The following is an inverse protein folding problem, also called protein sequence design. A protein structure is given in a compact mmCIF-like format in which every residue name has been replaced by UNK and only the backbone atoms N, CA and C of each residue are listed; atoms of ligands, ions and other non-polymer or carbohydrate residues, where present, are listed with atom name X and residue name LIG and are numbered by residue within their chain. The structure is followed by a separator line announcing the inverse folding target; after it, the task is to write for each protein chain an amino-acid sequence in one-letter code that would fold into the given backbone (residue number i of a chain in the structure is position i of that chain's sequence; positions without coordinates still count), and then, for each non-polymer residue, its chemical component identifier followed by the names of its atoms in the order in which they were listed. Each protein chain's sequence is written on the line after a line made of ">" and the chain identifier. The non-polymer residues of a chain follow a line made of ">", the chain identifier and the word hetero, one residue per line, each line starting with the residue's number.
data_IF_480329387326
#
_entry.id   IF_480329387326
#
_cell.length_a   1.000
_cell.length_b   1.000
_cell.length_c   1.000
_cell.angle_alpha   90.00
_cell.angle_beta   90.00
_cell.angle_gamma   90.00
#
_symmetry.space_group_name_H-M   'P 1'
#
loop_
_entity.id
_entity.type
_entity.pdbx_description
1 polymer ?
#
# COMPACT_ATOMS: atom_id res chain seq x y z
N UNK A 1 -44.32 12.41 12.10
CA UNK A 1 -43.80 12.04 10.63
C UNK A 1 -43.53 11.06 10.80
N UNK A 2 -44.14 9.98 10.35
CA UNK A 2 -43.69 8.30 10.44
C UNK A 2 -42.67 7.90 9.13
N UNK A 3 -41.56 7.55 8.78
CA UNK A 3 -41.30 7.17 7.75
C UNK A 3 -41.45 5.66 7.54
N UNK A 4 -42.24 4.84 6.33
CA UNK A 4 -41.92 3.50 6.91
C UNK A 4 -40.49 2.50 5.95
N UNK A 5 -40.16 1.90 6.66
CA UNK A 5 -39.05 1.05 6.18
C UNK A 5 -39.32 -0.19 5.12
N UNK A 6 -39.43 0.34 3.98
CA UNK A 6 -39.36 -0.96 3.11
C UNK A 6 -37.83 -2.00 3.08
N UNK A 7 -38.41 -3.25 3.36
CA UNK A 7 -37.42 -4.64 3.56
C UNK A 7 -37.44 -5.01 1.89
N UNK A 8 -35.96 -4.57 1.81
CA UNK A 8 -35.17 -5.27 0.64
C UNK A 8 -35.30 -6.87 0.90
N UNK A 9 -35.99 -7.78 -0.09
CA UNK A 9 -36.07 -9.15 -0.22
C UNK A 9 -34.97 -9.63 -1.28
N UNK A 10 -33.86 -10.19 -1.01
CA UNK A 10 -32.42 -10.81 -1.63
C UNK A 10 -33.06 -12.25 -2.24
N UNK A 11 -32.42 -12.25 -3.42
CA UNK A 11 -33.32 -13.66 -4.33
C UNK A 11 -31.63 -13.55 -4.51
N UNK A 12 -31.12 -15.13 -4.41
CA UNK A 12 -30.33 -15.77 -4.87
C UNK A 12 -29.26 -16.10 -6.10
N UNK A 13 -28.58 -17.12 -6.26
CA UNK A 13 -28.01 -17.82 -7.59
C UNK A 13 -26.44 -16.57 -7.70
N UNK A 14 -25.60 -17.15 -8.54
CA UNK A 14 -25.36 -18.85 -8.68
C UNK A 14 -23.65 -19.01 -8.68
N UNK A 15 -23.20 -20.30 -8.81
CA UNK A 15 -21.91 -20.83 -9.01
C UNK A 15 -21.02 -21.00 -9.98
N UNK A 16 -19.86 -21.03 -9.86
CA UNK A 16 -19.23 -21.68 -10.69
C UNK A 16 -17.85 -21.09 -11.27
N UNK A 17 -15.99 -21.35 -10.95
CA UNK A 17 -15.60 -22.18 -11.76
C UNK A 17 -14.28 -22.11 -11.44
N UNK A 18 -13.79 -23.53 -11.30
CA UNK A 18 -12.23 -24.30 -11.45
C UNK A 18 -12.06 -24.07 -12.50
N UNK A 19 -10.70 -23.22 -12.72
CA UNK A 19 -9.68 -23.02 -13.95
C UNK A 19 -8.43 -22.84 -13.37
N UNK A 20 -7.30 -23.79 -13.31
CA UNK A 20 -5.66 -23.80 -13.79
C UNK A 20 -5.13 -23.15 -14.65
N UNK A 21 -4.25 -22.29 -15.14
CA UNK A 21 -3.33 -21.94 -15.99
C UNK A 21 -2.29 -21.56 -15.85
N UNK A 22 -0.97 -21.71 -15.59
CA UNK A 22 -0.21 -20.92 -15.38
C UNK A 22 0.95 -20.61 -16.33
N UNK A 23 0.42 -19.55 -16.83
CA UNK A 23 1.55 -18.72 -18.40
C UNK A 23 2.43 -17.39 -17.53
N UNK A 24 3.76 -17.76 -17.43
CA UNK A 24 4.46 -16.31 -16.61
C UNK A 24 5.07 -15.13 -17.18
N UNK A 25 4.62 -14.04 -17.32
CA UNK A 25 4.57 -12.61 -18.20
C UNK A 25 5.07 -11.67 -17.41
N UNK A 26 6.83 -11.52 -17.15
CA UNK A 26 7.44 -10.62 -16.49
C UNK A 26 6.73 -8.99 -16.57
N UNK A 27 6.13 -8.55 -15.64
CA UNK A 27 6.12 -7.35 -15.21
C UNK A 27 5.66 -6.61 -13.51
N UNK A 28 4.99 -7.80 -13.08
CA UNK A 28 4.10 -7.97 -11.39
C UNK A 28 5.11 -8.09 -10.55
N UNK A 29 6.34 -8.45 -10.94
CA UNK A 29 7.56 -9.07 -9.82
C UNK A 29 7.89 -8.47 -7.96
N UNK A 30 7.35 -7.20 -8.18
CA UNK A 30 7.12 -7.09 -6.66
C UNK A 30 6.32 -7.15 -5.50
N UNK A 31 4.89 -7.94 -5.82
CA UNK A 31 4.15 -8.05 -5.12
C UNK A 31 3.66 -9.73 -5.05
N UNK A 32 4.03 -10.15 -5.70
CA UNK A 32 3.58 -11.97 -5.80
C UNK A 32 4.62 -12.43 -5.19
N UNK A 33 3.76 -13.07 -3.78
CA UNK A 33 3.97 -14.41 -3.30
C UNK A 33 5.97 -14.92 -2.64
N UNK A 34 5.79 -14.85 -1.88
CA UNK A 34 6.36 -15.74 -0.86
C UNK A 34 5.35 -16.15 0.14
N UNK A 35 5.15 -17.59 0.15
CA UNK A 35 4.44 -18.07 1.09
C UNK A 35 5.75 -18.01 2.50
N UNK A 36 5.51 -16.64 2.49
CA UNK A 36 6.20 -16.34 3.87
C UNK A 36 5.04 -16.58 5.04
N UNK A 37 5.53 -17.99 5.81
CA UNK A 37 4.84 -17.70 7.08
C UNK A 37 4.65 -16.85 7.48
N UNK A 38 3.34 -16.09 7.62
CA UNK A 38 3.00 -15.03 8.23
C UNK A 38 3.30 -15.12 9.63
N UNK A 39 4.49 -14.11 9.78
CA UNK A 39 4.47 -13.57 11.23
C UNK A 39 3.80 -12.80 11.89
N UNK A 40 2.52 -13.85 12.67
CA UNK A 40 1.50 -13.47 13.33
C UNK A 40 2.23 -11.85 14.27
N UNK A 41 3.16 -12.16 14.74
CA UNK A 41 3.33 -11.28 15.58
C UNK A 41 4.27 -9.91 15.04
N UNK A 42 3.90 -9.45 13.92
CA UNK A 42 3.90 -8.08 13.25
C UNK A 42 2.89 -7.40 13.06
N UNK A 43 1.59 -8.01 12.81
CA UNK A 43 0.56 -7.53 12.81
C UNK A 43 -0.22 -7.35 13.91
N UNK A 44 0.79 -7.63 15.07
CA UNK A 44 -0.15 -7.52 16.34
C UNK A 44 0.26 -5.78 17.69
N UNK A 45 1.62 -5.87 16.37
CA UNK A 45 2.31 -4.59 17.17
C UNK A 45 1.40 -3.01 16.59
N UNK A 46 0.49 -3.32 15.30
CA UNK A 46 -0.20 -2.21 15.11
C UNK A 46 -1.14 -1.87 15.64
N UNK A 47 -2.22 -3.17 15.82
CA UNK A 47 -3.50 -3.30 16.85
C UNK A 47 -3.51 -2.20 18.00
N UNK A 48 -2.51 -2.68 19.07
CA UNK A 48 -2.02 -2.18 20.47
C UNK A 48 -2.32 -0.96 20.07
N UNK A 49 -1.96 0.26 19.06
CA UNK A 49 -1.59 1.46 18.58
C UNK A 49 -3.18 1.84 18.04
N UNK A 50 -4.29 1.37 18.34
CA UNK A 50 -5.57 1.61 17.63
C UNK A 50 -6.15 2.88 17.57
N UNK A 51 -5.44 3.64 18.43
CA UNK A 51 -5.48 4.90 18.78
C UNK A 51 -4.79 6.05 18.72
N UNK A 52 -3.39 5.43 17.76
CA UNK A 52 -2.29 6.57 17.60
C UNK A 52 -2.95 7.36 16.40
N UNK A 53 -2.18 8.82 17.05
CA UNK A 53 -2.28 9.34 16.14
C UNK A 53 -1.32 9.61 14.96
N UNK A 54 -0.28 8.52 15.16
CA UNK A 54 1.17 9.13 14.88
C UNK A 54 1.52 8.39 13.35
N UNK A 55 1.66 7.93 12.41
CA UNK A 55 2.29 7.58 11.22
C UNK A 55 3.44 6.68 11.26
N UNK A 56 3.06 5.99 11.03
CA UNK A 56 4.77 5.22 11.10
C UNK A 56 5.30 5.68 10.21
N UNK A 57 6.89 5.93 10.74
CA UNK A 57 8.17 6.59 9.93
C UNK A 57 8.32 6.08 8.65
N UNK A 58 7.80 5.07 8.48
CA UNK A 58 7.98 4.54 6.42
C UNK A 58 6.90 3.86 6.65
N UNK A 59 6.37 4.15 4.83
CA UNK A 59 5.22 3.38 4.35
C UNK A 59 5.47 1.93 4.38
N UNK A 60 4.29 1.05 4.95
CA UNK A 60 4.54 -0.54 4.76
C UNK A 60 4.82 -0.65 3.66
N UNK A 61 5.46 -2.16 3.19
CA UNK A 61 5.96 -2.73 2.03
C UNK A 61 4.26 -3.66 2.25
N UNK A 62 4.77 -4.18 3.08
CA UNK A 62 2.82 -5.87 3.61
C UNK A 62 1.97 -4.93 3.95
N UNK A 63 0.78 -5.21 3.64
CA UNK A 63 -0.29 -4.83 4.73
C UNK A 63 -1.01 -6.13 5.09
N UNK A 64 -0.68 -6.01 6.34
CA UNK A 64 -1.91 -7.24 6.31
C UNK A 64 -3.06 -6.94 6.98
N UNK A 65 -4.19 -7.61 6.29
CA UNK A 65 -5.76 -7.22 7.14
C UNK A 65 -5.73 -8.28 7.71
N UNK A 66 -5.59 -7.63 8.91
CA UNK A 66 -6.81 -8.73 10.24
C UNK A 66 -8.64 -9.17 9.85
N UNK A 67 -8.79 -7.68 9.15
CA UNK A 67 -10.25 -7.70 9.59
C UNK A 67 -11.06 -8.73 8.04
N UNK A 68 -12.11 -9.62 9.00
CA UNK A 68 -12.62 -10.76 8.06
C UNK A 68 -13.70 -9.69 7.24
N UNK A 69 -14.13 -10.57 5.69
CA UNK A 69 -14.63 -9.64 4.79
C UNK A 69 -14.13 -8.75 3.93
N UNK A 70 -12.74 -8.21 3.91
CA UNK A 70 -12.05 -7.46 2.98
C UNK A 70 -11.83 -8.11 1.73
N UNK A 71 -12.14 -9.02 1.60
CA UNK A 71 -12.51 -9.59 0.25
C UNK A 71 -13.23 -8.93 -0.97
N UNK A 72 -14.40 -8.56 -0.44
CA UNK A 72 -15.37 -7.73 -1.40
C UNK A 72 -15.18 -6.09 -1.40
N UNK A 73 -14.62 -6.17 -0.34
CA UNK A 73 -14.31 -4.21 -0.05
C UNK A 73 -13.43 -3.81 0.27
N UNK A 74 -12.96 -2.51 -0.19
CA UNK A 74 -11.51 -2.24 0.20
C UNK A 74 -11.04 -1.71 1.76
N UNK A 75 -12.25 -1.10 2.49
CA UNK A 75 -12.72 -0.86 3.77
C UNK A 75 -13.69 -1.65 3.97
N UNK A 76 -13.52 -1.40 6.06
CA UNK A 76 -15.09 -1.98 6.50
C UNK A 76 -15.86 -0.61 7.11
N UNK A 77 -17.08 -0.98 6.24
CA UNK A 77 -18.35 -0.15 6.42
C UNK A 77 -18.72 1.03 7.83
N UNK A 78 -18.15 0.86 8.93
CA UNK A 78 -18.33 0.71 9.94
C UNK A 78 -17.20 1.80 10.37
N UNK A 79 -16.07 2.08 9.69
CA UNK A 79 -15.06 2.88 10.08
C UNK A 79 -15.79 4.29 10.71
N UNK A 80 -14.99 4.69 12.32
CA UNK A 80 -15.57 6.18 12.99
C UNK A 80 -14.42 7.38 12.87
N UNK A 81 -13.28 6.41 12.73
CA UNK A 81 -11.72 7.41 12.18
C UNK A 81 -11.04 7.07 11.60
N UNK A 82 -10.45 8.22 10.90
CA UNK A 82 -9.88 7.46 9.85
C UNK A 82 -8.34 8.41 10.19
N UNK A 83 -6.87 7.45 9.97
CA UNK A 83 -5.48 8.24 10.43
C UNK A 83 -5.11 8.41 9.21
N UNK A 84 -4.47 9.04 7.81
CA UNK A 84 -4.05 9.61 6.99
C UNK A 84 -2.40 9.43 6.82
N UNK A 85 -1.86 8.88 6.84
CA UNK A 85 -0.48 9.09 6.37
C UNK A 85 0.54 9.48 5.48
N UNK A 86 0.71 10.62 4.79
CA UNK A 86 1.09 11.04 3.26
C UNK A 86 2.11 11.09 3.71
N UNK A 87 2.95 10.23 2.94
CA UNK A 87 4.62 9.48 2.55
C UNK A 87 4.79 10.42 0.81
N UNK A 88 5.54 11.91 1.14
CA UNK A 88 6.31 12.50 -0.06
C UNK A 88 6.98 10.90 -0.35
N UNK A 89 6.92 11.13 -1.68
CA UNK A 89 8.61 10.70 -3.10
C UNK A 89 9.75 10.85 -1.40
N UNK A 90 10.72 9.73 -2.11
CA UNK A 90 11.93 10.00 -1.72
C UNK A 90 12.62 10.89 -2.75
N UNK A 91 12.90 12.13 -1.54
CA UNK A 91 13.35 12.90 -2.74
C UNK A 91 14.49 12.34 -3.59
N UNK A 92 14.73 12.43 -5.12
CA UNK A 92 15.95 11.98 -5.54
C UNK A 92 16.92 12.40 -5.04
N UNK A 93 17.71 11.28 -4.69
CA UNK A 93 19.02 11.77 -4.08
C UNK A 93 19.68 12.20 -4.75
N UNK A 94 20.06 13.58 -5.04
CA UNK A 94 20.47 14.32 -6.01
C UNK A 94 21.97 12.98 -6.27
N UNK A 95 22.04 12.69 -7.28
CA UNK A 95 22.74 11.57 -7.58
C UNK A 95 24.05 12.14 -7.67
N UNK A 96 24.81 12.37 -6.36
CA UNK A 96 26.29 12.79 -5.81
C UNK A 96 26.92 12.44 -7.65
N UNK A 97 27.16 13.39 -8.39
CA UNK A 97 28.12 13.22 -9.20
C UNK A 97 29.32 13.10 -8.62
N UNK A 98 29.62 11.97 -8.07
CA UNK A 98 31.05 11.98 -7.78
C UNK A 98 31.36 11.24 -8.79
N UNK A 99 32.31 12.78 -9.09
CA UNK A 99 33.13 12.84 -10.63
C UNK A 99 34.71 12.23 -10.09
N UNK A 100 34.47 10.61 -9.60
CA UNK A 100 35.45 10.51 -9.18
C UNK A 100 36.43 10.18 -10.51
N UNK A 101 37.57 11.10 -10.61
CA UNK A 101 38.48 10.65 -12.08
C UNK A 101 39.06 9.40 -12.13
N UNK A 102 38.41 8.44 -12.89
CA UNK A 102 39.25 7.24 -13.48
C UNK A 102 40.65 7.11 -13.73
N UNK A 103 41.89 7.66 -13.10
CA UNK A 103 42.68 7.17 -13.37
C UNK A 103 42.80 5.61 -14.04
N UNK A 104 43.15 5.60 -15.20
CA UNK A 104 43.45 3.95 -15.84
C UNK A 104 44.36 3.11 -15.14
N UNK A 105 45.21 1.76 -14.91
CA UNK A 105 45.08 1.13 -14.98
C UNK A 105 45.11 -0.43 -15.67
N UNK A 106 45.31 -0.77 -16.98
CA UNK A 106 46.10 -2.18 -17.67
C UNK A 106 45.68 -3.27 -16.89
N UNK A 107 45.24 -4.11 -17.77
CA UNK A 107 44.81 -5.65 -17.05
C UNK A 107 46.38 -6.80 -17.25
N UNK A 108 45.63 -7.94 -16.19
CA UNK A 108 46.13 -9.08 -16.18
C UNK A 108 45.55 -10.25 -15.92
N UNK A 109 45.48 -11.63 -16.40
CA UNK A 109 44.32 -12.13 -15.88
C UNK A 109 44.64 -13.37 -14.99
N UNK A 110 42.95 -13.78 -14.67
CA UNK A 110 42.96 -15.46 -14.23
C UNK A 110 43.56 -16.34 -13.18
N UNK A 111 43.49 -16.59 -12.09
CA UNK A 111 43.50 -17.83 -11.19
C UNK A 111 42.09 -18.08 -10.39
N UNK A 112 41.75 -19.55 -10.59
CA UNK A 112 40.08 -20.31 -10.39
C UNK A 112 40.81 -20.83 -9.10
N UNK A 113 39.80 -20.63 -7.92
CA UNK A 113 39.66 -21.83 -6.73
C UNK A 113 38.53 -21.60 -6.38
N UNK A 114 37.72 -22.80 -6.32
CA UNK A 114 36.86 -23.09 -5.47
C UNK A 114 36.38 -22.66 -3.40
N UNK A 115 36.11 -21.67 -2.91
CA UNK A 115 36.15 -21.90 -1.53
C UNK A 115 34.24 -21.33 -1.08
N UNK A 116 33.93 -22.31 -0.29
CA UNK A 116 32.47 -23.01 0.18
C UNK A 116 32.46 -22.48 1.37
N UNK A 117 31.73 -20.97 1.99
CA UNK A 117 31.96 -20.06 2.93
C UNK A 117 30.35 -19.64 3.20
N UNK A 118 29.93 -20.46 3.94
CA UNK A 118 28.48 -20.30 4.76
C UNK A 118 28.65 -18.86 5.80
N UNK A 119 27.63 -17.92 5.38
CA UNK A 119 27.90 -16.70 6.50
C UNK A 119 26.67 -16.06 6.09
N UNK A 120 26.15 -16.04 7.14
CA UNK A 120 25.12 -15.54 7.66
C UNK A 120 25.14 -14.07 7.57
N UNK A 121 25.59 -13.04 6.82
CA UNK A 121 25.41 -11.58 7.08
C UNK A 121 24.25 -11.44 6.98
N UNK A 122 24.37 -10.84 8.73
CA UNK A 122 23.34 -9.51 9.64
C UNK A 122 24.05 -8.48 9.20
N UNK A 123 23.83 -7.98 7.77
CA UNK A 123 23.89 -6.57 7.11
C UNK A 123 22.82 -5.78 7.80
N UNK A 124 23.63 -5.26 8.79
CA UNK A 124 23.28 -3.85 9.41
C UNK A 124 23.17 -2.89 8.30
N UNK A 125 22.26 -2.22 7.19
CA UNK A 125 22.27 -1.51 6.55
C UNK A 125 22.50 0.27 6.97
N UNK A 126 23.57 1.02 7.27
CA UNK A 126 23.55 2.35 7.11
C UNK A 126 22.56 3.02 7.08
N UNK A 127 21.81 4.23 7.67
CA UNK A 127 20.95 4.64 7.34
C UNK A 127 21.11 5.65 6.11
N UNK A 128 20.68 5.34 5.00
CA UNK A 128 20.24 6.14 3.62
C UNK A 128 19.86 7.43 4.02
N UNK A 129 20.03 8.24 3.87
CA UNK A 129 18.94 9.26 3.48
C UNK A 129 18.16 9.67 4.40
N UNK A 130 17.78 11.20 5.28
CA UNK A 130 16.88 11.18 6.13
C UNK A 130 15.51 11.44 5.36
N UNK A 131 14.60 10.33 5.37
CA UNK A 131 13.45 10.87 4.63
C UNK A 131 12.76 11.38 5.16
N UNK A 132 11.80 12.46 4.49
CA UNK A 132 10.77 13.31 4.62
C UNK A 132 10.03 12.58 5.94
N UNK A 133 9.85 12.96 6.83
CA UNK A 133 8.36 12.60 7.84
C UNK A 133 7.51 12.86 7.27
N UNK A 134 6.54 11.75 7.32
CA UNK A 134 5.19 11.57 6.90
C UNK A 134 4.03 12.51 7.33
N UNK A 135 3.38 13.04 6.86
CA UNK A 135 2.22 13.98 7.64
C UNK A 135 0.93 13.26 7.74
N UNK A 136 0.27 13.39 9.03
CA UNK A 136 0.01 12.95 9.52
C UNK A 136 -1.73 13.73 9.73
N UNK A 137 -2.46 13.22 9.42
CA UNK A 137 -4.44 14.22 8.92
C UNK A 137 -5.25 12.76 10.05
N UNK A 138 -5.83 13.19 11.05
CA UNK A 138 -6.89 12.75 11.81
C UNK A 138 -8.50 13.24 10.99
N UNK A 139 -9.03 12.22 10.36
CA UNK A 139 -10.15 12.39 10.03
C UNK A 139 -11.57 11.90 11.03
N UNK A 140 -12.31 12.64 11.80
CA UNK A 140 -13.45 12.30 12.58
C UNK A 140 -14.81 12.71 12.30
N UNK A 141 -14.96 13.60 11.32
CA UNK A 141 -16.12 14.09 10.80
C UNK A 141 -16.62 12.47 9.48
N UNK A 142 -18.05 12.31 10.15
CA UNK A 142 -18.71 11.35 9.44
C UNK A 142 -18.59 11.57 7.75
N UNK A 143 -19.18 12.33 8.03
CA UNK A 143 -19.36 12.82 6.09
C UNK A 143 -17.89 13.03 5.39
N UNK A 144 -17.11 13.09 5.53
CA UNK A 144 -15.66 12.83 5.06
C UNK A 144 -15.20 10.93 5.26
N UNK A 145 -15.05 11.06 6.21
CA UNK A 145 -15.18 9.38 6.61
C UNK A 145 -16.05 8.73 5.59
N UNK A 146 -17.28 9.05 5.17
CA UNK A 146 -18.23 8.06 4.26
C UNK A 146 -18.29 8.15 2.78
N UNK A 147 -17.39 9.71 2.66
CA UNK A 147 -17.38 9.84 1.44
C UNK A 147 -15.83 9.74 1.16
N UNK A 148 -15.08 9.48 2.16
CA UNK A 148 -13.70 8.27 1.58
C UNK A 148 -13.64 6.66 1.26
N UNK A 149 -14.90 6.44 2.13
CA UNK A 149 -15.06 4.89 2.11
C UNK A 149 -15.42 4.67 0.55
N UNK A 150 -16.80 5.30 0.23
CA UNK A 150 -17.61 5.01 -0.86
C UNK A 150 -16.22 5.11 -2.57
N UNK A 151 -14.98 6.30 -2.24
CA UNK A 151 -14.63 6.27 -3.39
C UNK A 151 -13.84 5.33 -3.19
N UNK A 152 -13.64 4.33 -2.05
CA UNK A 152 -12.01 3.27 -2.19
C UNK A 152 -13.52 2.43 -2.60
N UNK A 153 -13.98 2.29 -2.14
CA UNK A 153 -14.81 1.02 -2.68
C UNK A 153 -15.77 0.90 -3.93
N UNK A 154 -15.76 1.90 -4.47
CA UNK A 154 -15.99 2.66 -5.99
C UNK A 154 -14.76 2.25 -7.06
N UNK A 155 -13.73 1.88 -6.78
CA UNK A 155 -12.41 1.78 -7.30
C UNK A 155 -12.55 0.44 -7.92
N UNK A 156 -12.43 0.44 -9.39
CA UNK A 156 -12.29 -0.80 -10.58
C UNK A 156 -10.95 -1.34 -9.93
N UNK A 157 -11.25 -2.59 -10.15
CA UNK A 157 -10.19 -3.21 -10.62
C UNK A 157 -8.95 -3.05 -11.42
N UNK A 158 -7.52 -3.18 -11.42
CA UNK A 158 -6.67 -2.61 -12.51
C UNK A 158 -6.97 -3.76 -13.68
N UNK A 159 -6.70 -2.77 -14.38
CA UNK A 159 -6.44 -3.21 -15.93
C UNK A 159 -6.33 -4.54 -15.97
N UNK A 160 -6.16 -5.12 -16.97
CA UNK A 160 -5.53 -6.73 -17.68
C UNK A 160 -4.77 -6.17 -18.11
N UNK A 161 -5.00 -5.58 -19.44
CA UNK A 161 -3.83 -5.30 -20.71
C UNK A 161 -3.08 -4.36 -19.69
N UNK A 162 -1.50 -4.53 -20.67
CA UNK A 162 -0.58 -3.61 -19.81
C UNK A 162 -0.47 -1.96 -20.00
N UNK A 163 -0.48 -1.76 -19.18
CA UNK A 163 -0.43 0.00 -18.60
C UNK A 163 1.02 0.66 -19.20
N UNK A 164 1.09 1.95 -19.94
CA UNK A 164 2.35 2.34 -19.13
C UNK A 164 2.05 3.69 -18.18
N UNK A 165 2.64 2.82 -17.48
CA UNK A 165 3.11 3.39 -15.96
C UNK A 165 4.01 4.53 -15.66
N UNK A 166 3.96 5.88 -15.42
CA UNK A 166 4.61 6.87 -15.29
C UNK A 166 5.84 5.94 -14.46
N UNK A 167 7.43 6.65 -14.28
CA UNK A 167 8.18 6.13 -13.18
C UNK A 167 7.20 6.41 -11.70
N UNK A 168 7.59 5.42 -11.16
CA UNK A 168 7.09 5.53 -9.52
C UNK A 168 8.10 6.18 -8.73
N UNK A 169 8.26 7.02 -8.23
CA UNK A 169 8.65 8.04 -6.95
C UNK A 169 8.56 7.88 -6.00
N UNK A 170 7.86 6.70 -5.50
CA UNK A 170 7.44 6.29 -4.12
C UNK A 170 6.60 6.90 -3.47
N UNK A 171 5.65 8.00 -4.31
CA UNK A 171 4.88 8.92 -3.33
C UNK A 171 3.73 7.67 -2.53
N UNK A 172 3.46 7.84 -1.29
CA UNK A 172 2.50 6.81 -1.08
C UNK A 172 1.61 7.24 0.23
N UNK A 173 0.25 7.26 0.18
CA UNK A 173 -0.20 7.18 0.98
C UNK A 173 -1.20 6.08 1.86
N UNK A 174 -0.55 5.76 3.20
CA UNK A 174 -1.58 4.96 4.38
C UNK A 174 -2.65 5.51 5.06
N UNK A 175 -3.82 4.64 3.96
CA UNK A 175 -4.87 5.17 5.01
C UNK A 175 -5.28 3.86 6.14
N UNK A 176 -5.79 4.31 7.56
CA UNK A 176 -5.77 3.55 8.45
C UNK A 176 -7.22 3.96 9.01
N UNK A 177 -7.94 2.67 8.73
CA UNK A 177 -9.44 2.80 9.22
C UNK A 177 -9.70 2.08 10.34
N UNK A 178 -10.50 2.79 11.66
CA UNK A 178 -10.85 2.19 12.75
C UNK A 178 -11.88 2.20 13.23
N UNK A 179 -12.45 1.12 13.44
CA UNK A 179 -14.00 0.44 13.50
C UNK A 179 -13.89 0.03 15.27
N UNK A 180 -14.10 0.67 16.09
CA UNK A 180 -14.21 0.06 17.58
C UNK A 180 -12.87 -1.32 17.56
N UNK A 181 -12.50 -1.70 17.64
CA UNK A 181 -11.29 -2.59 18.27
C UNK A 181 -10.90 -3.13 17.02
N UNK A 182 -11.28 -3.26 15.29
CA UNK A 182 -10.56 -3.35 14.41
C UNK A 182 -9.69 -2.12 13.76
N UNK A 183 -8.92 -2.41 12.79
CA UNK A 183 -7.95 -1.82 12.17
C UNK A 183 -8.00 -2.17 10.59
N UNK A 184 -8.43 -1.56 9.69
CA UNK A 184 -7.56 -1.96 8.44
C UNK A 184 -6.88 -0.94 7.51
N UNK A 185 -6.36 -1.13 6.90
CA UNK A 185 -5.02 -0.57 6.42
C UNK A 185 -5.16 -0.59 4.81
N UNK A 186 -5.31 0.24 4.66
CA UNK A 186 -5.16 0.69 3.08
C UNK A 186 -3.76 1.43 2.45
N UNK A 187 -3.13 0.78 1.82
CA UNK A 187 -1.97 1.70 0.99
C UNK A 187 -2.39 2.41 -0.39
N UNK A 188 -2.15 3.21 -0.35
CA UNK A 188 -2.35 4.17 -2.27
C UNK A 188 -1.33 4.49 -2.21
N UNK A 189 -0.80 3.85 -3.81
CA UNK A 189 0.26 4.31 -4.53
C UNK A 189 -0.14 5.87 -5.25
N UNK A 190 0.04 6.61 -5.36
CA UNK A 190 -0.14 7.90 -5.78
C UNK A 190 0.99 8.54 -7.02
N UNK A 191 2.29 7.62 -7.00
CA UNK A 191 3.38 7.80 -8.00
C UNK A 191 2.91 6.78 -9.13
N UNK A 192 3.41 6.52 -9.87
CA UNK A 192 3.79 4.82 -11.07
C UNK A 192 2.07 4.78 -11.36
N UNK A 193 1.77 3.39 -10.69
CA UNK A 193 0.92 3.23 -10.67
C UNK A 193 -0.07 3.02 -10.15
N UNK A 194 -1.43 3.98 -9.94
CA UNK A 194 -1.94 4.67 -9.11
C UNK A 194 -2.86 3.15 -8.63
N UNK A 195 -2.73 2.96 -7.25
CA UNK A 195 -3.26 1.43 -7.18
C UNK A 195 -3.92 1.88 -5.81
N UNK A 196 -4.43 1.27 -4.81
CA UNK A 196 -5.19 0.94 -3.73
C UNK A 196 -5.42 0.00 -3.12
N UNK A 197 -4.91 -0.54 -2.30
CA UNK A 197 -4.73 -2.53 -1.51
C UNK A 197 -4.77 -2.12 -0.57
N UNK A 198 -5.69 -3.02 0.63
CA UNK A 198 -5.66 -3.33 1.97
C UNK A 198 -5.12 -5.11 1.78
N UNK A 199 -4.25 -5.96 1.18
CA UNK A 199 -3.45 -6.98 1.18
C UNK A 199 -4.55 -7.65 0.22
N UNK A 200 -5.74 -7.54 0.46
CA UNK A 200 -6.87 -8.60 -0.11
C UNK A 200 -7.38 -8.22 -1.30
N UNK A 201 -7.97 -7.24 -1.25
CA UNK A 201 -8.48 -6.66 -2.79
C UNK A 201 -7.23 -5.24 -3.04
N UNK A 202 -7.28 -5.08 -4.52
CA UNK A 202 -6.32 -4.05 -5.18
C UNK A 202 -7.70 -3.03 -6.27
N UNK A 203 -7.61 -1.84 -6.06
CA UNK A 203 -8.18 -1.01 -6.98
C UNK A 203 -7.50 0.04 -7.75
N UNK A 204 -7.96 -0.01 -8.89
CA UNK A 204 -7.45 1.27 -9.82
C UNK A 204 -8.14 2.90 -9.38
N UNK A 205 -7.42 3.81 -9.28
CA UNK A 205 -7.12 5.19 -8.33
C UNK A 205 -7.24 5.92 -9.70
N UNK A 206 -6.39 5.61 -11.04
CA UNK A 206 -6.00 6.56 -11.83
C UNK A 206 -7.18 7.00 -13.23
N UNK A 207 -8.50 6.47 -12.84
CA UNK A 207 -9.97 6.86 -13.33
C UNK A 207 -10.90 7.39 -12.67
N UNK A 208 -10.77 7.63 -11.07
CA UNK A 208 -11.61 7.69 -10.40
C UNK A 208 -11.39 9.33 -9.70
N UNK A 209 -12.62 10.32 -9.38
CA UNK A 209 -12.49 11.53 -8.63
C UNK A 209 -11.72 11.32 -7.23
N UNK A 210 -11.19 10.01 -7.37
CA UNK A 210 -10.63 9.57 -6.05
C UNK A 210 -9.36 10.84 -5.35
N UNK A 211 -8.59 10.78 -6.33
CA UNK A 211 -7.68 11.86 -6.12
C UNK A 211 -7.94 13.41 -5.27
N UNK A 212 -9.18 13.89 -6.31
CA UNK A 212 -9.69 15.11 -6.03
C UNK A 212 -10.27 15.09 -4.46
N UNK A 213 -10.79 13.40 -4.75
CA UNK A 213 -11.31 13.84 -2.56
C UNK A 213 -9.93 13.70 -1.96
N UNK A 214 -9.34 12.66 -1.86
CA UNK A 214 -7.98 13.24 -1.15
C UNK A 214 -7.22 14.25 -1.18
N UNK A 215 -7.16 15.33 -2.27
CA UNK A 215 -6.32 15.89 -1.99
C UNK A 215 -7.44 17.71 -1.12
N UNK A 216 -8.77 17.41 -1.32
CA UNK A 216 -9.37 18.26 -0.97
C UNK A 216 -9.67 17.58 0.69
N UNK A 217 -9.10 16.26 1.50
CA UNK A 217 -9.17 15.97 2.51
C UNK A 217 -8.15 16.36 2.76
N UNK A 218 -7.41 16.22 2.07
CA UNK A 218 -5.85 16.79 2.90
C UNK A 218 -5.63 18.49 2.56
N UNK A 219 -5.90 19.15 2.02
CA UNK A 219 -5.65 20.32 2.01
C UNK A 219 -6.74 21.13 2.79
N UNK A 220 -7.92 20.51 2.98
CA UNK A 220 -8.96 21.25 3.95
C UNK A 220 -8.28 20.83 5.28
N UNK A 221 -7.55 20.45 5.79
CA UNK A 221 -7.40 20.37 7.31
C UNK A 221 -6.64 21.14 8.04
N UNK A 222 -6.35 22.38 7.61
CA UNK A 222 -5.53 23.58 7.91
C UNK A 222 -6.62 24.08 9.17
#
# INVERSE_FOLDING_TARGET
>A
MTIPYAARASLGLAALALGASTLAGCASQRLQNSPATVSTAGASAAAADALSTTCPSTAPTNLSSNASGLAAQLEPLTATRVLLCVYPAASPSESATDESPTANPTAVPAVSTPATSTAAASSAASPTASAKAPTAIVLTKTDQIDSLQRALNALTPPPTQPVSCPMDTGSSVLVIFTAGAQETEVLIQTSGCPLAANGQKTGWVGQTDFLSILSSLVGGSS
#
